data_IF_422696260435
#
_entry.id   IF_422696260435
#
_cell.length_a   1.000
_cell.length_b   1.000
_cell.length_c   1.000
_cell.angle_alpha   90.00
_cell.angle_beta   90.00
_cell.angle_gamma   90.00
#
_symmetry.space_group_name_H-M   'P 1'
#
loop_
_entity.id
_entity.type
_entity.pdbx_description
1 polymer ?
#
# COMPACT_ATOMS: atom_id res chain seq x y z
N UNK A 1 -7.47 -21.60 10.47
CA UNK A 1 -6.75 -20.54 10.61
C UNK A 1 -6.83 -19.05 10.24
N UNK A 2 -6.77 -18.42 10.78
CA UNK A 2 -7.04 -16.50 10.28
C UNK A 2 -5.77 -16.35 9.59
N UNK A 3 -6.16 -15.67 8.08
CA UNK A 3 -4.92 -15.00 7.79
C UNK A 3 -5.35 -13.77 7.23
N UNK A 4 -3.98 -12.98 6.91
CA UNK A 4 -4.68 -11.36 6.73
C UNK A 4 -3.24 -11.44 4.95
N UNK A 5 -3.83 -10.82 4.21
CA UNK A 5 -2.69 -10.43 2.87
C UNK A 5 -2.14 -9.05 3.23
N UNK A 6 -0.79 -9.06 3.42
CA UNK A 6 -0.35 -8.03 4.06
C UNK A 6 1.24 -7.84 3.00
N UNK A 7 1.49 -6.76 3.03
CA UNK A 7 2.30 -6.21 2.31
C UNK A 7 3.37 -4.95 3.13
N UNK A 8 4.35 -4.80 2.53
CA UNK A 8 5.15 -3.81 3.08
C UNK A 8 4.88 -2.49 2.17
N UNK A 9 4.92 -1.16 2.50
CA UNK A 9 4.62 -0.33 1.41
C UNK A 9 5.67 0.86 2.25
N UNK A 10 6.06 2.00 1.11
CA UNK A 10 6.44 3.26 1.53
C UNK A 10 5.33 3.81 1.11
N UNK A 11 4.59 4.97 2.73
CA UNK A 11 3.44 5.98 1.85
C UNK A 11 4.30 7.03 1.30
N UNK A 12 3.10 7.78 0.67
CA UNK A 12 3.24 8.66 0.11
C UNK A 12 3.53 9.99 0.32
N UNK A 13 4.10 11.34 0.34
CA UNK A 13 3.60 12.21 0.51
C UNK A 13 2.28 12.91 0.82
N UNK A 14 1.24 13.89 1.41
CA UNK A 14 0.35 14.69 1.14
C UNK A 14 0.37 15.18 -0.37
N UNK A 15 0.99 15.76 -0.89
CA UNK A 15 0.88 16.64 -1.58
C UNK A 15 1.34 15.39 -3.02
N UNK A 16 1.83 14.87 -3.08
CA UNK A 16 2.08 13.79 -3.94
C UNK A 16 1.11 12.93 -4.08
N UNK A 17 0.10 12.21 -2.87
CA UNK A 17 -1.01 12.07 -3.37
C UNK A 17 -2.18 12.61 -3.90
N UNK A 18 -2.14 13.96 -3.70
CA UNK A 18 -3.35 14.99 -4.06
C UNK A 18 -2.70 15.38 -5.26
N UNK A 19 -1.33 15.05 -6.20
CA UNK A 19 -1.40 15.27 -7.42
C UNK A 19 -1.89 14.47 -8.03
N UNK A 20 -1.39 13.03 -7.67
CA UNK A 20 -2.14 12.12 -8.40
C UNK A 20 -3.60 11.68 -8.20
N UNK A 21 -4.34 11.89 -7.43
CA UNK A 21 -5.82 11.89 -7.25
C UNK A 21 -6.09 13.03 -8.41
N UNK A 22 -5.31 13.91 -8.49
CA UNK A 22 -5.82 15.28 -10.01
C UNK A 22 -6.05 14.65 -11.34
N UNK A 23 -4.72 13.83 -11.55
CA UNK A 23 -3.91 12.90 -12.80
C UNK A 23 -5.33 11.89 -12.99
N UNK A 24 -5.26 10.81 -11.82
CA UNK A 24 -6.32 10.06 -11.73
C UNK A 24 -7.70 10.05 -12.64
N UNK A 25 -8.67 11.42 -11.89
CA UNK A 25 -9.50 12.58 -12.13
C UNK A 25 -9.72 12.35 -13.22
N UNK A 26 -8.69 13.23 -13.73
CA UNK A 26 -8.23 13.38 -15.61
C UNK A 26 -8.64 11.99 -16.36
N UNK A 27 -8.06 10.89 -16.14
CA UNK A 27 -7.91 9.57 -16.73
C UNK A 27 -9.09 8.97 -16.90
N UNK A 28 -9.77 9.02 -15.32
CA UNK A 28 -11.25 8.80 -15.24
C UNK A 28 -12.42 9.29 -16.25
N UNK A 29 -12.30 10.76 -16.92
CA UNK A 29 -13.40 11.00 -17.88
C UNK A 29 -12.66 10.62 -19.11
N UNK A 30 -11.42 9.89 -19.71
CA UNK A 30 -11.00 9.37 -20.63
C UNK A 30 -11.17 7.65 -21.12
N UNK A 31 -11.12 7.03 -19.71
CA UNK A 31 -11.33 5.35 -19.75
C UNK A 31 -11.92 4.91 -18.68
N UNK A 32 -12.98 4.48 -19.34
CA UNK A 32 -14.80 3.90 -19.05
C UNK A 32 -14.28 2.33 -18.26
N UNK A 33 -15.18 1.66 -17.07
CA UNK A 33 -14.80 0.30 -16.66
C UNK A 33 -13.63 -0.24 -15.48
N UNK A 34 -13.27 1.08 -15.47
CA UNK A 34 -11.39 1.01 -14.74
C UNK A 34 -11.94 1.59 -13.51
N UNK A 35 -11.57 0.77 -12.11
CA UNK A 35 -11.99 0.36 -10.95
C UNK A 35 -10.35 0.84 -10.59
N UNK A 36 -10.70 2.40 -9.80
CA UNK A 36 -9.67 2.90 -9.26
C UNK A 36 -9.51 2.98 -8.11
N UNK A 37 -8.26 3.24 -8.15
CA UNK A 37 -8.12 3.22 -6.36
C UNK A 37 -7.71 4.34 -5.69
N UNK A 38 -8.39 3.81 -4.47
CA UNK A 38 -8.70 5.85 -3.43
C UNK A 38 -7.36 6.43 -2.69
N UNK A 39 -7.31 7.39 -2.53
CA UNK A 39 -6.09 8.34 -2.50
C UNK A 39 -5.51 7.54 -1.23
N UNK A 40 -6.41 7.22 -0.20
CA UNK A 40 -5.95 7.05 1.00
C UNK A 40 -5.03 5.52 1.13
N UNK A 41 -5.24 4.86 -0.78
CA UNK A 41 -4.43 3.55 -0.76
C UNK A 41 -3.30 3.94 -1.29
N UNK A 42 -3.35 5.13 -1.90
CA UNK A 42 -1.39 5.70 -2.71
C UNK A 42 -0.19 5.26 -2.05
N UNK A 43 0.33 4.53 -2.36
CA UNK A 43 1.54 3.68 -1.66
C UNK A 43 2.47 2.82 -2.71
N UNK A 44 3.54 3.28 -2.19
CA UNK A 44 4.79 2.05 -3.07
C UNK A 44 4.54 0.81 -2.70
N UNK A 45 4.65 0.11 -2.62
CA UNK A 45 4.52 -1.58 -2.82
C UNK A 45 6.11 -1.93 -2.68
N UNK A 46 6.52 -1.94 -1.22
CA UNK A 46 8.12 -2.65 -0.97
C UNK A 46 8.53 -3.73 -1.48
N UNK A 47 7.33 -4.69 -0.64
CA UNK A 47 7.85 -6.63 -0.53
C UNK A 47 5.97 -6.77 -0.53
N UNK A 48 5.80 -7.94 -1.02
CA UNK A 48 4.65 -8.47 -0.67
C UNK A 48 4.71 -9.36 -0.03
N UNK A 49 4.11 -10.14 0.96
CA UNK A 49 4.06 -10.89 1.81
C UNK A 49 2.52 -12.05 1.72
N UNK A 50 1.86 -11.77 1.01
CA UNK A 50 0.74 -12.51 1.15
C UNK A 50 0.19 -12.88 2.14
N UNK A 51 -0.47 -14.33 1.97
CA UNK A 51 -1.45 -14.63 2.86
C UNK A 51 -0.65 -14.81 4.02
N UNK A 52 -0.60 -14.29 5.32
CA UNK A 52 0.01 -14.28 6.34
C UNK A 52 -0.91 -14.72 7.49
N UNK A 53 -0.29 -15.46 8.68
CA UNK A 53 -1.54 -16.01 10.16
C UNK A 53 -1.33 -14.28 10.55
N UNK A 54 -2.33 -14.69 11.43
CA UNK A 54 -2.31 -13.32 12.36
C UNK A 54 -1.45 -13.14 13.17
N UNK A 55 -1.24 -14.46 13.93
CA UNK A 55 -0.56 -14.68 14.77
C UNK A 55 1.58 -14.12 14.61
N UNK A 56 1.95 -14.17 13.11
CA UNK A 56 2.84 -13.89 13.24
C UNK A 56 3.24 -12.59 12.26
N UNK A 57 1.96 -11.47 12.62
CA UNK A 57 1.82 -9.95 12.08
C UNK A 57 3.09 -9.12 12.96
N UNK A 58 3.44 -9.29 14.32
CA UNK A 58 4.13 -8.90 14.84
C UNK A 58 5.22 -9.42 15.19
N UNK A 59 5.77 -10.79 14.85
CA UNK A 59 6.96 -11.22 14.68
C UNK A 59 7.33 -10.74 13.34
N UNK A 60 6.87 -10.39 12.15
CA UNK A 60 7.16 -9.84 11.18
C UNK A 60 7.39 -8.22 10.92
N UNK A 61 6.64 -7.42 12.28
CA UNK A 61 6.77 -5.96 12.35
C UNK A 61 8.27 -5.48 12.86
N UNK A 62 8.23 -6.72 13.47
CA UNK A 62 9.85 -6.47 14.83
C UNK A 62 11.46 -6.71 13.63
N UNK A 63 10.88 -8.08 12.74
CA UNK A 63 11.91 -8.02 11.79
C UNK A 63 12.73 -6.63 10.75
N UNK A 64 11.20 -6.08 10.67
CA UNK A 64 11.27 -4.72 9.96
C UNK A 64 12.22 -3.52 10.40
N UNK A 65 11.42 -3.47 11.87
CA UNK A 65 11.99 -2.44 12.23
C UNK A 65 13.62 -2.80 12.58
N UNK A 66 14.17 -3.73 12.80
CA UNK A 66 14.88 -4.44 13.25
C UNK A 66 16.33 -3.56 11.37
N UNK A 67 15.68 -4.17 10.46
CA UNK A 67 16.12 -3.75 9.19
C UNK A 67 15.95 -2.59 8.98
N UNK A 68 15.37 -1.60 9.20
CA UNK A 68 15.23 -0.05 9.35
C UNK A 68 16.98 0.28 10.53
N UNK A 69 17.24 -0.04 11.53
CA UNK A 69 17.80 0.90 11.81
C UNK A 69 19.10 0.42 11.53
N UNK A 70 19.78 0.11 10.51
CA UNK A 70 21.11 -0.11 9.94
C UNK A 70 20.88 0.73 8.44
#
# INVERSE_FOLDING_TARGET
>A
MRTARIFVSADLYPSTKTKLEKLQYDLRQHFFGVKWVRKCNFHITLVYIGDTPLEDIYYIVDCIKCAHKK
#
